data_IF_856020656343
#
_entry.id   IF_856020656343
#
_cell.length_a   1.000
_cell.length_b   1.000
_cell.length_c   1.000
_cell.angle_alpha   90.00
_cell.angle_beta   90.00
_cell.angle_gamma   90.00
#
_symmetry.space_group_name_H-M   'P 1'
#
loop_
_entity.id
_entity.type
_entity.pdbx_description
1 polymer ?
#
# COMPACT_ATOMS: atom_id res chain seq x y z
N UNK A 1 -43.35 -3.18 42.80
CA UNK A 1 -42.39 -2.09 42.81
C UNK A 1 -41.31 -2.21 43.74
N UNK A 2 -40.34 -3.25 43.16
CA UNK A 2 -38.91 -2.74 41.82
C UNK A 2 -38.34 -3.87 41.42
N UNK A 3 -38.27 -3.90 40.85
CA UNK A 3 -36.32 -4.82 40.10
C UNK A 3 -35.76 -4.00 39.44
N UNK A 4 -34.95 -3.18 39.71
CA UNK A 4 -34.46 -2.33 38.93
C UNK A 4 -33.08 -3.29 38.59
N UNK A 5 -32.82 -2.48 37.46
CA UNK A 5 -32.30 -3.17 36.07
C UNK A 5 -30.80 -3.46 36.43
N UNK A 6 -30.35 -4.68 36.20
CA UNK A 6 -28.85 -4.77 35.66
C UNK A 6 -27.89 -3.97 34.95
N UNK A 7 -27.21 -3.48 35.14
CA UNK A 7 -26.49 -2.34 34.58
C UNK A 7 -25.64 -2.81 32.98
N UNK A 8 -26.66 -1.98 31.76
CA UNK A 8 -25.79 -2.53 30.81
C UNK A 8 -24.73 -2.35 30.05
N UNK A 9 -24.07 -1.47 30.58
CA UNK A 9 -23.31 -0.58 30.44
C UNK A 9 -21.53 -1.03 31.55
N UNK A 10 -21.70 -2.78 31.98
CA UNK A 10 -20.36 -3.36 32.56
C UNK A 10 -19.84 -3.47 31.30
N UNK A 11 -17.99 -2.91 31.17
CA UNK A 11 -17.13 -3.01 30.32
C UNK A 11 -17.05 -4.64 30.20
N UNK A 12 -17.86 -5.92 29.60
CA UNK A 12 -17.11 -6.70 29.71
C UNK A 12 -15.88 -6.79 28.98
N UNK A 13 -14.75 -7.75 29.78
CA UNK A 13 -13.82 -7.43 28.99
C UNK A 13 -13.02 -8.36 28.05
N UNK A 14 -13.65 -8.30 27.20
CA UNK A 14 -13.67 -8.88 25.28
C UNK A 14 -13.47 -8.26 24.89
N UNK A 15 -11.65 -8.19 24.44
CA UNK A 15 -11.11 -7.47 23.15
C UNK A 15 -12.36 -7.01 22.10
N UNK A 16 -12.72 -5.41 22.01
CA UNK A 16 -13.25 -4.90 21.09
C UNK A 16 -13.07 -5.19 19.65
N UNK A 17 -13.86 -6.23 19.19
CA UNK A 17 -13.03 -6.45 17.80
C UNK A 17 -12.61 -5.18 16.45
N UNK A 18 -11.68 -5.03 16.55
CA UNK A 18 -11.23 -4.11 15.34
C UNK A 18 -12.32 -3.88 14.53
N UNK A 19 -12.82 -2.94 14.07
CA UNK A 19 -13.74 -2.68 13.20
C UNK A 19 -13.13 -2.91 11.67
N UNK A 20 -13.32 -3.19 10.65
CA UNK A 20 -13.27 -3.95 9.33
C UNK A 20 -12.59 -2.44 9.06
N UNK A 21 -11.88 -3.03 7.81
CA UNK A 21 -11.23 -2.16 7.10
C UNK A 21 -12.06 -0.95 6.34
N UNK A 22 -11.92 0.40 5.97
CA UNK A 22 -12.67 1.28 5.27
C UNK A 22 -12.64 0.92 3.91
N UNK A 23 -14.19 1.02 3.27
CA UNK A 23 -14.61 0.06 1.66
C UNK A 23 -13.76 0.51 0.93
N UNK A 24 -13.15 1.69 0.52
CA UNK A 24 -12.17 1.87 -0.25
C UNK A 24 -11.46 1.21 -0.24
N UNK A 25 -10.89 0.96 1.04
CA UNK A 25 -9.63 -0.12 0.61
C UNK A 25 -10.15 -1.65 0.88
N UNK A 26 -11.31 -1.96 1.05
CA UNK A 26 -11.70 -3.31 0.67
C UNK A 26 -12.19 -3.69 -0.77
N UNK A 27 -12.29 -2.78 -1.25
CA UNK A 27 -12.40 -2.54 -2.67
C UNK A 27 -11.52 -2.20 -4.06
N UNK A 28 -10.44 -2.02 -3.52
CA UNK A 28 -9.03 -1.80 -3.83
C UNK A 28 -8.55 -3.25 -5.31
N UNK A 29 -8.35 -3.26 -6.23
CA UNK A 29 -7.87 -4.09 -7.19
C UNK A 29 -6.85 -4.88 -6.62
N UNK A 30 -6.65 -6.11 -6.62
CA UNK A 30 -5.49 -6.98 -6.64
C UNK A 30 -4.63 -7.14 -7.62
N UNK A 31 -4.98 -7.11 -8.66
CA UNK A 31 -4.44 -7.31 -10.45
C UNK A 31 -5.16 -6.38 -11.02
N UNK A 32 -3.87 -6.34 -12.06
CA UNK A 32 -3.88 -5.47 -13.10
C UNK A 32 -5.10 -5.64 -14.06
N UNK A 33 -5.87 -6.85 -14.03
CA UNK A 33 -7.40 -7.26 -14.82
C UNK A 33 -8.70 -6.56 -13.91
N UNK A 34 -8.30 -6.30 -12.42
CA UNK A 34 -9.58 -5.73 -12.02
C UNK A 34 -9.27 -4.37 -11.75
N UNK A 35 -8.14 -3.60 -12.73
CA UNK A 35 -8.30 -2.34 -12.62
C UNK A 35 -9.04 -1.58 -14.17
N UNK A 36 -9.97 -1.11 -13.40
CA UNK A 36 -11.41 -0.45 -14.21
C UNK A 36 -11.03 1.11 -14.75
N UNK A 37 -10.97 1.57 -15.75
CA UNK A 37 -11.18 2.80 -16.39
C UNK A 37 -9.70 3.23 -16.58
N UNK A 38 -8.72 2.20 -16.63
CA UNK A 38 -7.29 2.20 -17.32
C UNK A 38 -6.74 1.79 -18.32
N UNK A 39 -7.75 1.08 -19.38
CA UNK A 39 -7.58 0.08 -20.11
C UNK A 39 -6.74 0.67 -20.92
N UNK A 40 -6.76 1.87 -21.59
CA UNK A 40 -5.19 2.25 -22.33
C UNK A 40 -4.38 2.23 -21.92
N UNK A 41 -3.90 2.16 -20.56
CA UNK A 41 -2.34 2.29 -20.55
C UNK A 41 -2.04 0.34 -19.33
N UNK A 42 -3.29 0.21 -19.29
CA UNK A 42 -2.85 -0.99 -18.33
C UNK A 42 -3.47 -2.56 -18.65
N UNK A 43 -4.53 -2.58 -20.04
CA UNK A 43 -4.84 -3.77 -20.74
C UNK A 43 -3.64 -4.93 -21.34
N UNK A 44 -3.75 -6.06 -21.35
CA UNK A 44 -2.28 -6.68 -22.26
C UNK A 44 -2.44 -5.87 -23.23
N UNK A 45 -0.63 -6.12 -23.35
CA UNK A 45 -0.49 -5.26 -24.52
C UNK A 45 -0.09 -4.25 -24.80
N UNK A 46 -0.56 -3.52 -23.43
CA UNK A 46 0.09 -1.81 -23.21
C UNK A 46 1.66 -1.64 -22.95
N UNK A 47 1.88 -0.66 -23.03
CA UNK A 47 3.52 -0.47 -22.90
C UNK A 47 3.55 -0.09 -21.39
N UNK A 48 2.78 -0.18 -20.17
CA UNK A 48 3.15 -0.26 -19.00
C UNK A 48 2.95 -1.56 -18.67
N UNK A 49 1.49 -2.34 -18.96
CA UNK A 49 1.37 -3.49 -18.50
C UNK A 49 2.57 -4.86 -18.89
N UNK A 50 2.98 -4.32 -20.19
CA UNK A 50 4.58 -5.11 -20.52
C UNK A 50 5.97 -4.84 -19.79
N UNK A 51 5.81 -3.52 -19.15
CA UNK A 51 6.82 -3.20 -18.29
C UNK A 51 6.58 -3.96 -17.21
N UNK A 52 5.74 -3.43 -16.65
CA UNK A 52 5.24 -4.46 -15.64
C UNK A 52 5.83 -5.76 -15.32
N UNK A 53 4.66 -6.27 -16.52
CA UNK A 53 5.28 -8.13 -16.27
C UNK A 53 6.67 -8.52 -16.97
N UNK A 54 6.85 -7.96 -17.80
CA UNK A 54 8.68 -8.06 -17.65
C UNK A 54 9.77 -7.81 -16.59
N UNK A 55 9.30 -7.26 -15.52
CA UNK A 55 10.18 -6.73 -14.48
C UNK A 55 11.31 -5.58 -15.21
N UNK A 56 10.79 -5.34 -16.25
CA UNK A 56 11.36 -3.88 -16.60
C UNK A 56 11.17 -2.27 -16.63
N UNK A 57 10.91 -1.99 -15.63
CA UNK A 57 9.91 -0.94 -15.01
C UNK A 57 11.17 0.39 -14.93
N UNK A 58 10.31 0.99 -15.67
CA UNK A 58 11.58 2.22 -15.80
C UNK A 58 10.92 3.35 -14.47
N UNK A 59 11.68 4.34 -14.39
CA UNK A 59 11.10 5.85 -13.67
C UNK A 59 9.81 6.39 -13.76
N UNK A 60 8.84 5.84 -13.05
CA UNK A 60 7.36 6.92 -13.81
C UNK A 60 6.72 7.15 -12.59
N UNK A 61 5.58 8.50 -13.11
CA UNK A 61 5.34 9.75 -12.27
C UNK A 61 3.89 9.34 -13.09
N UNK A 62 2.49 8.92 -12.04
CA UNK A 62 1.49 8.68 -11.86
C UNK A 62 0.86 10.10 -11.60
N UNK A 63 0.46 10.76 -12.59
CA UNK A 63 -0.43 11.84 -12.37
C UNK A 63 -2.02 11.87 -12.91
N UNK A 64 -2.73 12.73 -12.08
CA UNK A 64 -4.24 12.25 -12.20
C UNK A 64 -4.98 13.13 -11.51
N UNK A 65 -6.52 13.42 -11.60
CA UNK A 65 -7.61 13.52 -10.16
C UNK A 65 -7.50 12.66 -9.24
N UNK A 66 -7.65 12.92 -7.96
CA UNK A 66 -8.03 12.26 -6.64
C UNK A 66 -9.31 11.28 -7.18
N UNK A 67 -8.76 9.99 -6.56
CA UNK A 67 -10.10 8.95 -6.84
C UNK A 67 -9.61 7.92 -8.37
N UNK A 68 -8.78 8.38 -8.82
CA UNK A 68 -8.29 7.73 -10.53
C UNK A 68 -7.20 6.47 -9.86
N UNK A 69 -7.00 6.24 -8.84
CA UNK A 69 -6.43 4.82 -8.63
C UNK A 69 -4.99 5.15 -8.83
N UNK A 70 -3.96 6.21 -8.62
CA UNK A 70 -2.51 6.46 -8.96
C UNK A 70 -2.23 5.38 -7.71
N UNK A 71 -2.80 5.10 -6.24
CA UNK A 71 -1.75 4.87 -5.41
C UNK A 71 -2.20 2.95 -5.41
N UNK A 72 -3.56 3.13 -6.13
CA UNK A 72 -4.32 1.56 -6.20
C UNK A 72 -2.85 0.95 -7.71
N UNK A 73 -2.42 1.62 -8.64
CA UNK A 73 -1.57 0.90 -9.54
C UNK A 73 0.02 1.04 -8.77
N UNK A 74 0.46 2.30 -8.37
CA UNK A 74 1.29 2.23 -7.48
C UNK A 74 1.74 0.42 -7.15
N UNK A 75 0.65 0.08 -5.96
CA UNK A 75 0.81 -1.11 -4.94
C UNK A 75 0.80 -2.25 -5.65
N UNK A 76 0.05 -2.02 -6.65
CA UNK A 76 -0.03 -3.42 -7.94
C UNK A 76 1.16 -3.70 -8.64
N UNK A 77 1.78 -2.62 -9.10
CA UNK A 77 3.43 -2.79 -9.51
C UNK A 77 3.88 -3.14 -8.14
N UNK A 78 3.88 -3.07 -7.24
CA UNK A 78 4.45 -3.52 -6.05
C UNK A 78 4.83 -4.72 -5.72
N UNK A 79 3.25 -5.58 -6.31
CA UNK A 79 3.47 -6.67 -6.26
C UNK A 79 3.72 -7.53 -7.36
N UNK A 80 4.08 -6.62 -7.99
CA UNK A 80 3.72 -7.69 -9.46
C UNK A 80 5.51 -7.71 -9.43
N UNK A 81 6.15 -6.69 -9.15
CA UNK A 81 7.52 -6.36 -9.80
C UNK A 81 8.49 -7.36 -8.70
N UNK A 82 9.49 -7.47 -8.64
CA UNK A 82 10.24 -7.97 -7.65
C UNK A 82 10.95 -6.58 -6.81
N UNK A 83 10.70 -5.40 -7.32
CA UNK A 83 11.19 -4.39 -6.84
C UNK A 83 11.11 -4.22 -5.42
N UNK A 84 12.10 -3.33 -4.42
CA UNK A 84 11.93 -2.68 -3.39
C UNK A 84 11.24 -1.70 -3.33
N UNK A 85 10.04 -1.55 -2.73
CA UNK A 85 8.51 -0.57 -3.09
C UNK A 85 8.46 0.11 -1.40
N UNK A 86 8.87 1.37 -1.55
CA UNK A 86 8.67 1.93 -0.79
C UNK A 86 7.57 3.32 -0.64
N UNK A 87 6.49 2.62 0.54
CA UNK A 87 5.62 4.32 -0.10
C UNK A 87 5.99 4.95 1.18
N UNK A 88 5.87 6.34 0.25
CA UNK A 88 6.09 7.41 0.96
C UNK A 88 5.25 8.80 0.60
N UNK A 89 4.77 9.43 1.84
CA UNK A 89 3.65 10.51 1.49
C UNK A 89 4.32 12.01 1.75
N UNK A 90 4.37 12.82 0.61
CA UNK A 90 4.85 13.91 0.74
C UNK A 90 4.32 15.01 1.89
N UNK A 91 3.28 14.49 2.40
CA UNK A 91 2.24 15.39 3.40
C UNK A 91 2.37 14.94 4.68
N UNK A 92 2.98 13.85 5.09
CA UNK A 92 2.94 13.12 6.28
C UNK A 92 4.48 13.22 6.87
N UNK A 93 5.48 12.81 5.85
CA UNK A 93 6.66 12.63 6.37
C UNK A 93 7.98 13.23 5.73
N UNK A 94 8.77 13.75 6.80
CA UNK A 94 9.64 15.25 6.84
C UNK A 94 11.08 14.60 5.78
N UNK A 95 11.75 15.70 5.29
CA UNK A 95 13.15 15.33 4.65
C UNK A 95 13.72 14.52 5.24
N UNK A 96 14.14 14.22 6.58
CA UNK A 96 15.13 13.53 7.55
C UNK A 96 14.65 11.85 7.19
N UNK A 97 13.34 11.69 6.86
CA UNK A 97 12.77 10.13 5.99
C UNK A 97 12.76 9.99 4.86
N UNK A 98 12.72 10.57 4.07
CA UNK A 98 13.61 10.55 3.26
C UNK A 98 15.12 10.07 2.91
N UNK A 99 15.83 10.99 3.79
CA UNK A 99 17.33 10.72 3.65
C UNK A 99 17.70 9.29 4.21
N UNK A 100 17.05 8.90 4.93
CA UNK A 100 17.25 7.76 5.65
C UNK A 100 17.04 6.98 4.51
N UNK A 101 15.69 6.58 4.17
CA UNK A 101 15.43 5.76 3.10
C UNK A 101 16.50 5.77 2.05
N UNK A 102 16.92 7.08 1.36
CA UNK A 102 17.94 7.27 0.32
C UNK A 102 19.28 6.31 0.68
N UNK A 103 19.53 6.64 2.01
CA UNK A 103 20.67 5.78 2.36
C UNK A 103 20.19 4.28 2.46
N UNK A 104 19.86 3.98 3.10
CA UNK A 104 19.33 2.37 2.57
C UNK A 104 19.02 1.68 1.56
N UNK A 105 18.72 2.40 0.57
CA UNK A 105 18.37 2.05 -0.99
C UNK A 105 19.90 1.75 -1.29
N UNK A 106 20.60 3.26 -1.06
CA UNK A 106 21.84 3.06 -1.62
C UNK A 106 22.83 1.74 -1.43
N UNK A 107 22.85 1.87 0.06
CA UNK A 107 23.91 0.89 1.10
C UNK A 107 23.56 -0.92 0.31
N UNK A 108 22.03 -0.85 0.15
CA UNK A 108 21.05 -2.08 -0.96
C UNK A 108 22.15 -2.04 -1.84
N UNK A 109 21.98 -1.14 -2.74
CA UNK A 109 22.83 -0.94 -4.09
C UNK A 109 24.37 -1.51 -4.08
N UNK A 110 25.02 -1.31 -3.13
CA UNK A 110 26.06 -1.18 -3.03
C UNK A 110 27.32 -3.06 -2.22
N UNK A 111 25.84 -3.69 -1.37
CA UNK A 111 26.02 -4.91 -1.02
C UNK A 111 25.50 -5.88 -1.98
N UNK A 112 26.25 -6.62 -2.77
CA UNK A 112 26.05 -7.41 -4.39
C UNK A 112 24.84 -8.47 -3.98
N UNK A 113 23.85 -8.27 -4.58
CA UNK A 113 23.02 -9.28 -5.01
C UNK A 113 22.29 -9.69 -4.04
N UNK A 114 21.02 -9.65 -3.32
CA UNK A 114 20.19 -9.98 -2.32
C UNK A 114 19.09 -9.18 -2.35
N UNK A 115 17.94 -9.29 -2.85
CA UNK A 115 16.86 -8.07 -2.11
C UNK A 115 16.21 -8.96 -0.52
N UNK A 116 16.36 -7.93 0.13
CA UNK A 116 16.17 -8.54 1.70
C UNK A 116 14.31 -8.89 1.34
N UNK A 117 13.68 -9.44 2.24
CA UNK A 117 12.43 -9.75 2.39
C UNK A 117 11.56 -8.62 1.96
N UNK A 118 10.56 -8.26 1.65
CA UNK A 118 9.55 -7.17 1.25
C UNK A 118 9.25 -6.81 3.57
N UNK A 119 9.73 -5.88 4.01
CA UNK A 119 9.42 -5.35 5.39
C UNK A 119 8.00 -4.89 4.87
N UNK A 120 6.74 -5.53 5.57
CA UNK A 120 5.53 -4.89 4.71
C UNK A 120 5.80 -3.43 6.02
N UNK A 121 5.57 -2.54 5.43
CA UNK A 121 5.31 -1.23 5.81
C UNK A 121 4.41 -1.33 7.05
N UNK A 122 5.32 -1.37 8.49
CA UNK A 122 4.50 -1.56 9.66
C UNK A 122 3.32 -0.71 9.32
N UNK A 123 1.93 -0.70 9.82
CA UNK A 123 0.71 -0.24 9.52
C UNK A 123 1.37 0.38 11.09
N UNK A 124 1.03 1.25 11.67
CA UNK A 124 1.29 2.28 13.16
C UNK A 124 0.33 1.01 13.98
N UNK A 125 1.18 0.93 14.96
CA UNK A 125 0.35 0.09 16.05
C UNK A 125 0.34 1.21 16.81
N UNK A 126 -0.96 1.65 17.73
CA UNK A 126 -1.62 2.06 18.23
C UNK A 126 -0.72 1.84 20.05
N UNK A 127 -0.14 2.40 20.37
CA UNK A 127 0.34 1.93 22.16
C UNK A 127 -1.00 2.91 23.09
#
# INVERSE_FOLDING_TARGET
>A
MTREAGDLFEPAGGAVPEPPAPLAERMRPRTLDELVGQEEIAAPGQPLREAIERDALQSIILWGPPGTGKTTIARLIAGITRAHFIAFSAVLSGIRDIKAVMAEAQAARGGGGAAPPPQGGGGDTPT
#
